data_IF_832212916870
#
_entry.id   IF_832212916870
#
_cell.length_a   1.000
_cell.length_b   1.000
_cell.length_c   1.000
_cell.angle_alpha   90.00
_cell.angle_beta   90.00
_cell.angle_gamma   90.00
#
_symmetry.space_group_name_H-M   'P 1'
#
loop_
_entity.id
_entity.type
_entity.pdbx_description
1 polymer ?
#
# COMPACT_ATOMS: atom_id res chain seq x y z
N UNK A 1 25.17 -3.91 6.45
CA UNK A 1 25.08 -2.52 5.90
C UNK A 1 24.77 -2.33 4.55
N UNK A 2 24.87 -3.50 3.44
CA UNK A 2 24.07 -3.64 2.28
C UNK A 2 22.41 -4.17 2.35
N UNK A 3 22.03 -4.28 3.25
CA UNK A 3 20.66 -4.55 3.16
C UNK A 3 19.68 -3.47 3.77
N UNK A 4 20.56 -2.28 4.43
CA UNK A 4 19.87 -0.82 4.50
C UNK A 4 19.46 -0.34 3.06
N UNK A 5 21.07 -0.06 2.81
CA UNK A 5 20.78 0.46 0.83
C UNK A 5 19.34 0.16 0.07
N UNK A 6 19.79 -1.01 0.08
CA UNK A 6 18.73 -1.57 -0.98
C UNK A 6 17.49 -1.89 -0.45
N UNK A 7 17.06 -1.45 0.99
CA UNK A 7 15.60 -0.93 1.14
C UNK A 7 15.32 0.04 1.32
N UNK A 8 16.31 1.14 1.40
CA UNK A 8 16.29 2.85 1.86
C UNK A 8 15.70 3.16 0.17
N UNK A 9 17.23 2.61 -1.05
CA UNK A 9 16.87 3.00 -2.40
C UNK A 9 15.90 2.42 -3.00
N UNK A 10 15.94 1.11 -2.89
CA UNK A 10 15.11 0.58 -4.07
C UNK A 10 13.46 0.23 -3.61
N UNK A 11 13.03 0.58 -2.17
CA UNK A 11 11.86 0.35 -1.69
C UNK A 11 11.44 1.87 -0.87
N UNK A 12 12.12 2.23 -0.29
CA UNK A 12 11.73 3.60 0.53
C UNK A 12 11.57 4.04 -0.10
N UNK A 13 12.48 4.65 -1.29
CA UNK A 13 12.45 6.06 -2.01
C UNK A 13 11.71 6.02 -3.55
N UNK A 14 12.18 4.44 -3.91
CA UNK A 14 11.63 4.22 -5.17
C UNK A 14 9.90 4.50 -4.82
N UNK A 15 9.67 3.70 -4.21
CA UNK A 15 8.00 3.81 -3.18
C UNK A 15 7.42 5.17 -3.29
N UNK A 16 8.14 6.04 -3.27
CA UNK A 16 7.75 7.81 -2.26
C UNK A 16 7.09 7.31 -0.69
N UNK A 17 7.54 6.23 -0.39
CA UNK A 17 7.40 6.25 0.94
C UNK A 17 7.56 7.30 2.02
N UNK A 18 8.92 7.77 1.64
CA UNK A 18 9.42 9.10 2.52
C UNK A 18 8.34 10.08 2.72
N UNK A 19 7.56 10.42 1.57
CA UNK A 19 7.16 11.54 0.94
C UNK A 19 5.97 11.52 1.29
N UNK A 20 5.16 9.97 2.10
CA UNK A 20 3.80 9.89 2.70
C UNK A 20 4.04 10.03 4.08
N UNK A 21 2.86 10.44 4.83
CA UNK A 21 2.70 10.96 5.85
C UNK A 21 2.77 9.44 6.72
N UNK A 22 3.08 9.59 8.36
CA UNK A 22 2.99 8.34 8.81
C UNK A 22 1.22 8.37 9.71
N UNK A 23 1.00 6.90 9.69
CA UNK A 23 1.48 5.95 9.19
C UNK A 23 1.86 4.97 7.62
N UNK A 24 0.75 5.94 7.28
CA UNK A 24 0.78 5.73 5.56
C UNK A 24 2.00 4.83 5.24
N UNK A 25 3.10 6.26 4.70
CA UNK A 25 4.42 5.63 5.09
C UNK A 25 4.76 4.18 4.93
N UNK A 26 4.53 3.49 6.25
CA UNK A 26 4.93 2.27 6.79
C UNK A 26 3.82 1.10 5.88
N UNK A 27 2.72 1.58 5.42
CA UNK A 27 1.60 0.73 5.18
C UNK A 27 2.19 0.63 3.36
N UNK A 28 2.13 1.88 3.25
CA UNK A 28 3.27 1.75 1.63
C UNK A 28 4.39 1.06 1.63
N UNK A 29 4.90 0.88 2.04
CA UNK A 29 6.33 0.42 2.06
C UNK A 29 6.54 -0.94 2.30
N UNK A 30 5.22 -1.20 3.50
CA UNK A 30 5.08 -3.26 3.45
C UNK A 30 4.43 -3.50 2.17
N UNK A 31 3.27 -2.91 1.59
CA UNK A 31 2.90 -2.97 0.13
C UNK A 31 4.20 -2.98 -0.66
N UNK A 32 4.90 -1.67 -0.92
CA UNK A 32 5.78 -1.49 -1.92
C UNK A 32 6.87 -3.10 -1.96
N UNK A 33 7.06 -3.35 -0.93
CA UNK A 33 8.09 -4.42 -0.65
C UNK A 33 7.22 -6.08 -1.30
N UNK A 34 6.08 -5.66 -1.19
CA UNK A 34 5.42 -7.29 -0.98
C UNK A 34 4.11 -7.65 -2.54
N UNK A 35 4.41 -6.54 -3.50
CA UNK A 35 3.46 -6.21 -4.54
C UNK A 35 4.27 -5.43 -5.51
N UNK A 36 4.06 -5.51 -7.06
CA UNK A 36 4.22 -5.49 -7.94
C UNK A 36 4.10 -3.64 -7.83
N UNK A 37 5.49 -2.82 -7.99
CA UNK A 37 5.03 -1.11 -7.87
C UNK A 37 4.03 -0.44 -8.52
N UNK A 38 3.46 -1.04 -9.42
CA UNK A 38 2.31 -0.13 -10.10
C UNK A 38 1.02 -1.03 -8.92
N UNK A 39 1.11 -2.10 -8.71
CA UNK A 39 0.16 -2.60 -7.69
C UNK A 39 -0.01 -1.83 -6.46
N UNK A 40 0.89 -1.54 -5.81
CA UNK A 40 1.50 -1.15 -4.77
C UNK A 40 0.44 0.75 -4.81
N UNK A 41 1.25 1.23 -5.65
CA UNK A 41 0.40 2.29 -6.09
C UNK A 41 -0.86 2.35 -6.26
N UNK A 42 -1.65 1.24 -7.33
CA UNK A 42 -2.80 1.42 -7.23
C UNK A 42 -3.78 1.24 -5.94
N UNK A 43 -3.20 0.62 -4.65
CA UNK A 43 -3.78 0.16 -3.66
C UNK A 43 -3.78 1.48 -2.86
N UNK A 44 -2.45 2.28 -3.13
CA UNK A 44 -2.52 3.15 -2.21
C UNK A 44 -3.70 4.44 -2.54
N UNK A 45 -3.50 4.52 -3.54
CA UNK A 45 -4.29 5.50 -4.95
C UNK A 45 -6.23 5.07 -4.42
N UNK A 46 -6.32 3.93 -4.45
CA UNK A 46 -7.82 3.57 -4.42
C UNK A 46 -7.98 3.58 -2.75
N UNK A 47 -7.29 3.27 -1.78
CA UNK A 47 -7.65 3.94 -0.21
C UNK A 47 -7.87 5.35 -0.59
N UNK A 48 -7.23 6.41 -0.83
CA UNK A 48 -7.24 7.80 -1.10
C UNK A 48 -8.46 8.52 -1.61
N UNK A 49 -9.08 7.25 -2.32
CA UNK A 49 -10.08 7.87 -2.87
C UNK A 49 -11.49 8.30 -2.03
N UNK A 50 -11.22 7.69 -0.88
CA UNK A 50 -12.47 7.94 -0.08
C UNK A 50 -12.84 9.48 0.44
N UNK A 51 -11.67 10.07 0.29
CA UNK A 51 -11.31 11.67 0.48
C UNK A 51 -11.10 12.40 -0.84
N UNK A 52 -10.62 11.77 -1.57
CA UNK A 52 -10.14 12.28 -2.89
C UNK A 52 -10.76 11.09 -4.35
N UNK A 53 -12.00 11.17 -4.20
CA UNK A 53 -12.77 10.55 -5.59
C UNK A 53 -12.38 10.87 -6.98
N UNK A 54 -11.74 12.68 -6.89
CA UNK A 54 -11.45 12.65 -8.47
C UNK A 54 -9.59 11.78 -8.52
N UNK A 55 -8.99 11.65 -7.56
CA UNK A 55 -7.63 10.71 -7.71
C UNK A 55 -7.95 9.57 -9.01
N UNK A 56 -7.06 9.96 -9.98
CA UNK A 56 -6.15 8.80 -10.93
C UNK A 56 -5.82 7.56 -9.95
N UNK A 57 -6.45 6.25 -10.61
CA UNK A 57 -5.68 4.74 -10.26
C UNK A 57 -5.01 4.39 -11.17
N UNK A 58 -3.57 5.09 -11.34
CA UNK A 58 -2.59 4.69 -12.31
C UNK A 58 -1.64 3.61 -11.96
N UNK A 59 -1.59 4.14 -10.44
CA UNK A 59 -0.20 3.07 -10.08
C UNK A 59 0.81 3.88 -10.03
N UNK A 60 0.62 5.22 -10.34
CA UNK A 60 2.30 6.23 -10.15
C UNK A 60 1.59 6.96 -8.87
N UNK A 61 2.75 6.97 -7.93
CA UNK A 61 2.85 7.40 -6.80
C UNK A 61 3.62 9.02 -7.22
N UNK A 62 2.41 10.17 -7.42
CA UNK A 62 3.61 11.29 -8.12
C UNK A 62 2.91 12.58 -6.83
N UNK A 63 3.03 13.59 -7.43
CA UNK A 63 2.46 14.58 -6.75
C UNK A 63 1.09 15.01 -6.06
N UNK A 64 0.71 14.65 -6.82
CA UNK A 64 -1.39 14.68 -6.78
C UNK A 64 -1.10 13.20 -6.00
N UNK A 65 -1.08 12.43 -5.93
CA UNK A 65 -1.47 11.14 -4.59
C UNK A 65 -0.52 11.59 -3.37
N UNK A 66 0.84 12.11 -3.53
CA UNK A 66 0.87 12.41 -2.26
C UNK A 66 0.36 13.76 -1.75
N UNK A 67 0.18 14.81 -2.29
CA UNK A 67 -0.80 15.92 -1.94
C UNK A 67 -2.45 15.20 -1.57
N UNK A 68 -2.88 14.36 -1.68
CA UNK A 68 -4.20 13.60 -1.76
C UNK A 68 -3.69 12.93 -0.24
N UNK A 69 -2.40 12.18 0.09
CA UNK A 69 -2.20 11.58 1.22
C UNK A 69 -1.64 12.49 2.40
N UNK A 70 -1.84 13.63 2.17
CA UNK A 70 -1.22 14.81 3.33
C UNK A 70 -2.68 15.37 3.07
N UNK A 71 -3.52 15.86 2.65
CA UNK A 71 -4.69 16.00 2.97
C UNK A 71 -5.48 15.74 4.05
N UNK A 72 -5.03 14.13 4.02
CA UNK A 72 -6.24 13.44 5.28
C UNK A 72 -5.69 13.44 6.50
N UNK A 73 -6.16 14.36 7.18
CA UNK A 73 -6.34 14.17 8.61
C UNK A 73 -6.04 12.58 9.13
N UNK A 74 -5.13 12.65 10.13
CA UNK A 74 -5.00 10.92 10.32
C UNK A 74 -6.10 10.36 10.81
N UNK A 75 -6.85 9.15 10.32
CA UNK A 75 -8.47 8.75 10.47
C UNK A 75 -7.55 7.10 10.34
N UNK A 76 -8.87 6.90 11.61
CA UNK A 76 -8.73 4.78 11.34
C UNK A 76 -9.09 4.36 9.70
N UNK A 77 -10.15 5.36 9.54
CA UNK A 77 -10.71 4.91 8.14
C UNK A 77 -9.75 4.69 6.96
N UNK A 78 -8.10 5.62 6.40
CA UNK A 78 -7.24 5.54 5.88
C UNK A 78 -6.46 4.25 5.87
N UNK A 79 -6.12 4.18 7.42
CA UNK A 79 -5.69 2.45 7.38
C UNK A 79 -6.94 0.96 6.88
N UNK A 80 -7.70 1.26 7.29
CA UNK A 80 -8.76 0.32 7.26
C UNK A 80 -8.94 -0.11 5.54
N UNK A 81 -8.87 1.40 4.84
CA UNK A 81 -9.21 1.20 3.22
C UNK A 81 -8.21 0.67 2.86
N UNK A 82 -7.06 1.26 2.56
CA UNK A 82 -5.64 0.64 2.47
C UNK A 82 -5.28 -0.65 2.97
N UNK A 83 -6.12 -1.36 4.11
CA UNK A 83 -5.84 -2.98 4.21
C UNK A 83 -6.89 -3.39 3.52
N UNK A 84 -7.84 -2.96 3.20
CA UNK A 84 -9.23 -3.89 2.19
C UNK A 84 -8.75 -3.75 1.13
N UNK A 85 -7.84 -2.69 0.55
CA UNK A 85 -7.39 -2.34 -0.88
C UNK A 85 -6.44 -3.96 -1.15
N UNK A 86 -5.72 -3.85 -0.27
CA UNK A 86 -4.57 -5.20 -0.14
C UNK A 86 -5.55 -6.83 -0.28
N UNK A 87 -6.41 -6.82 0.58
CA UNK A 87 -7.32 -7.96 0.79
C UNK A 87 -7.88 -8.37 -0.93
N UNK A 88 -8.48 -7.21 -1.27
CA UNK A 88 -9.07 -7.16 -2.86
C UNK A 88 -8.17 -7.42 -3.90
N UNK A 89 -7.07 -6.85 -3.96
CA UNK A 89 -5.80 -6.97 -5.07
C UNK A 89 -5.57 -8.75 -4.79
N UNK A 90 -5.20 -9.00 -3.68
CA UNK A 90 -5.23 -10.35 -3.52
C UNK A 90 -5.97 -11.60 -3.71
N UNK A 91 -7.41 -11.20 -3.25
CA UNK A 91 -8.27 -12.26 -3.77
C UNK A 91 -8.37 -11.86 -5.48
N UNK A 92 -8.01 -11.04 -5.69
CA UNK A 92 -8.19 -10.89 -7.40
C UNK A 92 -7.08 -11.67 -8.03
N UNK A 93 -5.61 -11.45 -7.30
CA UNK A 93 -4.79 -12.91 -7.62
C UNK A 93 -4.70 -14.35 -6.97
N UNK A 94 -5.49 -14.75 -6.37
CA UNK A 94 -6.10 -15.75 -6.14
C UNK A 94 -7.41 -16.06 -6.87
N UNK A 95 -8.59 -15.53 -7.66
CA UNK A 95 -9.17 -15.55 -8.44
C UNK A 95 -8.63 -16.22 -10.05
N UNK A 96 -7.59 -15.14 -10.27
CA UNK A 96 -6.35 -15.77 -11.21
C UNK A 96 -5.80 -16.60 -11.15
N UNK A 97 -5.21 -17.30 -9.98
CA UNK A 97 -4.84 -18.69 -9.95
C UNK A 97 -4.78 -19.16 -8.32
N UNK A 98 -5.54 -19.76 -8.43
CA UNK A 98 -5.96 -20.65 -6.76
C UNK A 98 -5.05 -21.52 -6.09
N UNK A 99 -3.90 -21.17 -7.05
CA UNK A 99 -2.50 -22.10 -6.10
C UNK A 99 -2.25 -20.95 -4.99
N UNK A 100 -2.49 -19.66 -5.44
CA UNK A 100 -2.11 -18.18 -4.52
C UNK A 100 -2.59 -18.93 -2.98
N UNK A 101 -4.23 -19.71 -2.59
CA UNK A 101 -4.37 -19.96 -2.18
C UNK A 101 -4.16 -20.22 -0.53
N UNK A 102 -3.20 -20.76 -0.77
CA UNK A 102 -2.06 -21.71 0.35
C UNK A 102 -1.65 -20.76 0.92
N UNK A 103 -1.01 -19.54 0.39
CA UNK A 103 -0.39 -17.98 0.76
C UNK A 103 -1.51 -16.71 1.66
N UNK A 104 -2.59 -17.10 1.53
CA UNK A 104 -3.90 -17.11 2.10
C UNK A 104 -3.36 -16.56 4.01
N UNK A 105 -3.60 -17.49 4.36
CA UNK A 105 -3.43 -17.34 5.79
C UNK A 105 -2.55 -16.24 6.55
N UNK A 106 -0.88 -16.40 6.00
CA UNK A 106 0.40 -15.81 5.97
C UNK A 106 0.01 -14.33 5.64
N UNK A 107 -0.56 -14.28 4.73
CA UNK A 107 -0.93 -12.64 4.43
C UNK A 107 -1.76 -11.73 4.74
N UNK A 108 -2.86 -12.99 5.31
CA UNK A 108 -4.11 -12.04 6.59
C UNK A 108 -3.11 -11.71 7.44
N UNK A 109 -2.29 -12.24 8.23
CA UNK A 109 -1.65 -12.20 9.28
C UNK A 109 -0.53 -11.36 8.94
N UNK A 110 0.26 -10.98 8.41
CA UNK A 110 0.55 -9.77 8.20
C UNK A 110 -0.31 -8.67 8.22
N UNK A 111 -1.32 -8.93 7.49
CA UNK A 111 -2.66 -7.36 7.50
C UNK A 111 -2.78 -7.25 8.95
N UNK A 112 -3.05 -7.84 9.64
CA UNK A 112 -3.20 -7.88 10.88
C UNK A 112 -2.55 -7.00 11.60
N UNK A 113 -0.80 -7.64 11.55
CA UNK A 113 0.19 -6.81 12.41
C UNK A 113 0.08 -5.59 11.76
N UNK A 114 -0.06 -5.03 10.77
CA UNK A 114 0.18 -3.82 9.77
C UNK A 114 -1.25 -3.13 10.82
N UNK A 115 -2.22 -3.80 10.93
CA UNK A 115 -3.37 -2.97 11.69
C UNK A 115 -3.36 -2.61 13.18
N UNK A 116 -2.24 -3.06 13.82
CA UNK A 116 -2.03 -2.73 15.06
C UNK A 116 -1.10 -1.57 15.33
N UNK A 117 -0.83 -1.17 14.57
CA UNK A 117 0.09 -0.15 14.05
C UNK A 117 -0.93 1.40 14.21
#
# INVERSE_FOLDING_TARGET
EEAFYIYHDLYWREGQCNQLPWPLSLYHFDGYVNLLPRDAGRVLQRALKIRTPELVVDGIVGPKTIAAAHSLEYNLKIRTEYLWERIRLYLRKVRANEKKLEFLPSWMWRLDKLREV
#
